data_IF_361452034640
#
_entry.id   IF_361452034640
#
_cell.length_a   1.000
_cell.length_b   1.000
_cell.length_c   1.000
_cell.angle_alpha   90.00
_cell.angle_beta   90.00
_cell.angle_gamma   90.00
#
_symmetry.space_group_name_H-M   'P 1'
#
loop_
_entity.id
_entity.type
_entity.pdbx_description
1 polymer ?
#
# COMPACT_ATOMS: atom_id res chain seq x y z
N UNK A 1 8.88 4.45 -22.94
CA UNK A 1 7.51 4.89 -23.20
C UNK A 1 7.27 5.90 -22.44
N UNK A 2 7.01 6.92 -23.22
CA UNK A 2 6.47 8.33 -22.66
C UNK A 2 5.38 8.40 -21.62
N UNK A 3 5.08 9.13 -20.44
CA UNK A 3 3.87 9.28 -19.88
C UNK A 3 3.29 10.58 -20.37
N UNK A 4 1.91 10.36 -21.48
CA UNK A 4 1.52 11.99 -21.83
C UNK A 4 -0.05 11.95 -20.80
N UNK A 5 -0.13 13.05 -20.34
CA UNK A 5 -0.92 13.92 -19.56
C UNK A 5 -1.02 13.87 -18.43
N UNK A 6 -1.78 13.82 -17.63
CA UNK A 6 -1.73 13.76 -15.85
C UNK A 6 -1.03 14.65 -15.19
N UNK A 7 -0.16 15.17 -15.73
CA UNK A 7 0.94 16.19 -14.87
C UNK A 7 0.09 16.80 -13.43
N UNK A 8 -0.79 17.27 -13.29
CA UNK A 8 -1.81 17.72 -11.92
C UNK A 8 -1.76 16.71 -11.06
N UNK A 9 -2.31 15.19 -11.31
CA UNK A 9 -2.35 14.15 -10.85
C UNK A 9 -0.94 13.92 -10.49
N UNK A 10 -0.03 13.52 -11.07
CA UNK A 10 1.22 13.60 -10.63
C UNK A 10 2.06 14.73 -9.61
N UNK A 11 1.94 15.38 -10.12
CA UNK A 11 2.22 17.03 -8.81
C UNK A 11 1.59 16.79 -7.12
N UNK A 12 0.15 16.19 -7.61
CA UNK A 12 -0.75 16.24 -6.45
C UNK A 12 -0.16 14.80 -5.70
N UNK A 13 -0.30 13.85 -6.15
CA UNK A 13 0.44 12.67 -5.49
C UNK A 13 2.24 13.39 -4.49
N UNK A 14 2.66 13.55 -5.58
CA UNK A 14 4.03 13.99 -4.90
C UNK A 14 4.13 14.88 -4.07
N UNK A 15 2.90 15.54 -3.76
CA UNK A 15 2.92 16.78 -2.89
C UNK A 15 2.54 16.39 -2.06
N UNK A 16 1.36 15.21 -2.15
CA UNK A 16 0.51 14.67 -0.80
C UNK A 16 1.51 13.20 0.02
N UNK A 17 2.56 12.74 -0.44
CA UNK A 17 3.88 11.72 -0.39
C UNK A 17 4.79 12.63 0.50
N UNK A 18 5.03 13.96 0.51
CA UNK A 18 5.83 14.47 0.77
C UNK A 18 5.45 15.26 2.02
N UNK A 19 4.50 14.92 2.81
CA UNK A 19 3.93 15.54 3.81
C UNK A 19 4.72 15.25 4.95
N UNK A 20 4.65 15.69 5.77
CA UNK A 20 5.07 14.66 7.28
C UNK A 20 3.82 14.52 8.17
N UNK A 21 3.32 13.32 7.62
CA UNK A 21 2.06 13.11 8.10
C UNK A 21 1.52 12.05 7.69
N UNK A 22 0.87 11.01 8.25
CA UNK A 22 0.46 9.92 7.72
C UNK A 22 -0.62 10.36 6.78
N UNK A 23 -0.18 9.91 5.61
CA UNK A 23 -1.10 10.11 4.22
C UNK A 23 -1.54 8.91 3.96
N UNK A 24 -2.97 8.68 3.19
CA UNK A 24 -4.01 7.65 2.77
C UNK A 24 -4.35 8.24 1.90
N UNK A 25 -3.96 7.59 0.54
CA UNK A 25 -4.71 8.09 -1.21
C UNK A 25 -5.39 7.09 -1.51
N UNK A 26 -6.64 7.24 -1.74
CA UNK A 26 -7.16 6.60 -2.63
C UNK A 26 -7.45 6.52 -4.09
N UNK A 27 -6.77 5.97 -4.98
CA UNK A 27 -7.12 6.59 -6.40
C UNK A 27 -8.22 5.28 -6.83
N UNK A 28 -9.46 6.14 -7.14
CA UNK A 28 -10.26 4.95 -8.19
C UNK A 28 -10.80 5.95 -9.58
N UNK A 29 -11.49 4.80 -10.29
CA UNK A 29 -11.85 4.86 -11.65
C UNK A 29 -12.32 4.09 -12.41
N UNK A 30 -12.52 4.50 -13.76
CA UNK A 30 -12.84 2.76 -14.59
C UNK A 30 -12.07 2.12 -14.52
N UNK A 31 -12.00 1.24 -15.29
CA UNK A 31 -11.13 0.10 -15.82
C UNK A 31 -10.22 0.36 -16.72
N UNK A 32 -9.02 0.17 -17.09
CA UNK A 32 -7.71 0.63 -17.91
C UNK A 32 -7.70 2.30 -18.61
N UNK A 33 -8.50 2.99 -16.93
CA UNK A 33 -7.85 4.17 -17.26
C UNK A 33 -6.29 4.93 -17.04
N UNK A 34 -5.66 3.74 -16.77
CA UNK A 34 -4.47 4.01 -16.70
C UNK A 34 -4.06 4.14 -15.09
N UNK A 35 -4.27 4.14 -13.95
CA UNK A 35 -4.04 3.88 -12.42
C UNK A 35 -3.02 3.82 -12.36
N UNK A 36 -2.94 2.30 -12.32
CA UNK A 36 -2.07 1.08 -12.35
C UNK A 36 -0.44 2.23 -12.60
N UNK A 37 -0.63 2.19 -14.01
CA UNK A 37 0.79 2.71 -14.90
C UNK A 37 1.02 4.46 -14.31
N UNK A 38 -0.13 5.38 -13.52
CA UNK A 38 0.12 6.53 -13.23
C UNK A 38 0.96 6.00 -11.71
N UNK A 39 0.04 5.03 -10.86
CA UNK A 39 1.20 5.01 -9.20
C UNK A 39 2.70 4.42 -9.41
N UNK A 40 2.62 3.71 -10.61
CA UNK A 40 4.16 2.90 -10.81
C UNK A 40 4.93 4.13 -11.62
N UNK A 41 4.55 4.86 -12.36
CA UNK A 41 4.82 6.09 -13.03
C UNK A 41 5.72 7.19 -11.70
N UNK A 42 4.87 7.38 -10.64
CA UNK A 42 5.23 8.28 -9.57
C UNK A 42 5.96 7.30 -8.49
N UNK A 43 5.40 6.84 -8.44
CA UNK A 43 6.55 5.93 -6.96
C UNK A 43 6.86 4.77 -7.41
N UNK A 44 7.12 3.64 -8.33
CA UNK A 44 7.29 2.71 -8.28
C UNK A 44 8.89 2.11 -8.48
N UNK A 45 9.76 3.13 -8.10
CA UNK A 45 11.26 2.89 -7.74
C UNK A 45 11.43 2.54 -6.09
N UNK A 46 10.69 3.68 -5.60
CA UNK A 46 10.48 4.01 -4.18
C UNK A 46 9.32 3.57 -3.15
N UNK A 47 8.70 2.38 -3.52
CA UNK A 47 7.69 1.91 -3.05
C UNK A 47 7.45 0.26 -3.28
N UNK A 48 6.75 -0.47 -2.05
CA UNK A 48 6.59 -1.30 -2.57
C UNK A 48 5.07 -1.76 -3.08
N UNK A 49 5.26 -2.83 -3.92
CA UNK A 49 3.73 -2.62 -4.99
C UNK A 49 3.22 -3.97 -4.50
N UNK A 50 1.99 -4.10 -4.18
CA UNK A 50 1.28 -5.20 -3.74
C UNK A 50 -0.15 -5.05 -4.58
N UNK A 51 0.01 -6.51 -5.57
CA UNK A 51 -1.50 -6.37 -6.08
C UNK A 51 -2.13 -7.70 -5.29
N UNK A 52 -3.05 -7.30 -4.93
CA UNK A 52 -4.02 -8.00 -4.56
C UNK A 52 -4.56 -8.93 -5.50
N UNK A 53 -4.55 -9.95 -5.34
CA UNK A 53 -5.08 -11.29 -5.94
C UNK A 53 -6.23 -11.83 -5.80
N UNK A 54 -7.39 -12.54 -6.54
CA UNK A 54 -8.45 -13.37 -5.75
C UNK A 54 -7.78 -14.82 -5.23
N UNK A 55 -7.09 -14.83 -4.36
CA UNK A 55 -6.39 -16.67 -3.79
C UNK A 55 -6.74 -16.73 -2.12
N UNK A 56 -6.01 -17.47 -1.69
CA UNK A 56 -6.13 -18.23 -0.26
C UNK A 56 -5.22 -17.07 0.31
N UNK A 57 -5.36 -16.72 1.44
CA UNK A 57 -4.58 -15.74 2.72
C UNK A 57 -3.48 -15.84 2.34
N UNK A 58 -3.26 -17.44 3.13
CA UNK A 58 -1.83 -17.76 3.03
C UNK A 58 -0.74 -17.47 1.93
N UNK A 59 -1.28 -17.37 0.51
CA UNK A 59 -0.72 -17.21 -0.45
C UNK A 59 -0.35 -16.20 -0.90
N UNK A 60 -1.72 -14.66 -0.83
CA UNK A 60 -1.07 -13.54 -0.94
C UNK A 60 0.22 -13.34 0.46
N UNK A 61 -0.37 -13.47 1.48
CA UNK A 61 0.71 -13.40 2.29
C UNK A 61 2.37 -14.05 2.08
N UNK A 62 2.24 -14.91 1.85
CA UNK A 62 3.59 -15.26 1.36
C UNK A 62 3.96 -14.54 0.23
N UNK A 63 3.49 -14.08 -0.99
CA UNK A 63 3.76 -13.08 -1.76
C UNK A 63 3.99 -11.76 -1.45
N UNK A 64 3.53 -11.28 -0.82
CA UNK A 64 3.83 -10.21 -0.01
C UNK A 64 5.42 -9.78 0.84
N UNK A 65 5.08 -10.90 1.27
CA UNK A 65 6.17 -11.71 2.20
C UNK A 65 7.72 -11.49 0.89
N UNK A 66 7.34 -12.04 0.08
CA UNK A 66 8.72 -11.80 -0.93
C UNK A 66 9.06 -10.20 -1.59
N UNK A 67 7.78 -9.88 -1.69
CA UNK A 67 8.01 -8.22 -1.97
C UNK A 67 8.72 -7.63 -1.18
N UNK A 68 8.18 -7.43 0.47
CA UNK A 68 9.47 -7.07 1.22
C UNK A 68 10.30 -7.00 1.33
N UNK A 69 10.94 -8.70 1.48
CA UNK A 69 12.47 -9.48 1.45
C UNK A 69 13.57 -8.45 0.48
N UNK A 70 12.99 -7.76 -0.77
CA UNK A 70 13.34 -7.32 -1.69
C UNK A 70 14.34 -6.26 -0.84
N UNK A 71 13.59 -5.54 0.15
CA UNK A 71 14.56 -4.10 0.41
C UNK A 71 14.77 -4.27 1.51
N UNK A 72 13.75 -4.78 2.63
CA UNK A 72 14.06 -5.21 4.18
C UNK A 72 15.02 -6.31 4.69
N UNK A 73 16.39 -6.21 5.38
CA UNK A 73 17.02 -7.13 6.19
C UNK A 73 16.43 -8.12 6.69
N UNK A 74 14.90 -8.16 7.16
CA UNK A 74 13.94 -9.04 7.63
C UNK A 74 12.60 -8.73 7.70
N UNK A 75 12.11 -9.79 7.35
CA UNK A 75 10.84 -10.08 7.28
C UNK A 75 9.81 -11.08 8.10
N UNK A 76 9.60 -10.63 9.41
CA UNK A 76 9.01 -12.42 9.91
C UNK A 76 7.74 -12.84 8.80
N UNK A 77 7.69 -14.37 9.00
CA UNK A 77 6.27 -14.79 8.68
C UNK A 77 5.05 -14.07 9.26
N UNK A 78 4.10 -14.23 8.57
CA UNK A 78 2.37 -14.05 8.32
C UNK A 78 1.93 -14.82 8.87
N UNK A 79 1.26 -14.88 9.80
CA UNK A 79 0.32 -15.83 10.04
C UNK A 79 -1.21 -15.23 9.46
N UNK A 80 -1.61 -14.38 9.64
CA UNK A 80 -2.77 -13.86 8.78
C UNK A 80 -2.66 -12.03 8.40
N UNK A 81 -3.44 -11.59 7.76
CA UNK A 81 -3.25 -9.78 7.39
C UNK A 81 -3.08 -9.03 8.52
N UNK A 82 -3.21 -9.50 9.69
CA UNK A 82 -3.08 -8.08 11.32
C UNK A 82 -1.72 -8.23 11.29
N UNK A 83 -1.16 -9.50 11.29
CA UNK A 83 0.76 -9.44 11.21
C UNK A 83 0.97 -8.65 10.22
N UNK A 84 0.92 -9.12 8.78
CA UNK A 84 1.12 -8.10 7.85
C UNK A 84 1.13 -6.63 8.06
N UNK A 85 -0.29 -6.34 8.30
CA UNK A 85 -0.60 -4.86 8.54
C UNK A 85 0.34 -4.06 9.61
N UNK A 86 0.47 -5.07 10.85
CA UNK A 86 0.96 -4.50 11.90
C UNK A 86 2.51 -4.51 11.69
N UNK A 87 3.48 -4.83 10.90
CA UNK A 87 4.47 -5.13 10.36
C UNK A 87 4.83 -3.99 9.17
N UNK A 88 3.65 -3.71 8.76
CA UNK A 88 3.76 -2.36 7.53
C UNK A 88 3.97 -1.17 8.20
N UNK A 89 3.17 -1.04 9.09
CA UNK A 89 2.66 0.16 10.11
C UNK A 89 3.82 0.11 10.94
N UNK A 90 5.10 -0.83 11.12
CA UNK A 90 6.26 -0.61 11.85
C UNK A 90 7.63 0.33 10.77
N UNK A 91 7.12 -0.43 9.54
CA UNK A 91 8.05 0.58 8.50
C UNK A 91 7.53 1.90 7.51
N UNK A 92 6.15 2.39 8.05
CA UNK A 92 5.33 3.36 7.39
C UNK A 92 6.22 4.82 7.57
N UNK A 93 7.29 4.76 8.60
CA UNK A 93 7.70 6.43 8.20
C UNK A 93 9.10 6.53 7.43
N UNK A 94 9.44 5.50 6.67
CA UNK A 94 10.34 5.25 5.70
C UNK A 94 10.00 4.86 4.26
N UNK A 95 8.38 4.34 4.40
CA UNK A 95 8.48 3.03 2.84
C UNK A 95 7.00 4.14 2.58
N UNK A 96 6.64 3.71 0.77
CA UNK A 96 5.50 3.85 0.38
C UNK A 96 5.10 2.61 0.54
N UNK A 97 3.34 2.60 0.51
CA UNK A 97 2.83 0.88 0.29
C UNK A 97 2.14 0.94 -0.77
N UNK A 98 1.91 0.85 -1.57
CA UNK A 98 0.80 0.66 -3.21
C UNK A 98 -0.31 -0.89 -2.83
N UNK A 99 -1.08 -0.69 -3.09
CA UNK A 99 -2.08 -1.71 -2.95
C UNK A 99 -3.09 -1.97 -4.05
N UNK A 100 -2.60 -2.66 -5.23
CA UNK A 100 -3.93 -2.28 -6.39
C UNK A 100 -4.36 -3.85 -6.20
N UNK A 101 -5.56 -2.92 -6.80
CA UNK A 101 -6.98 -3.87 -7.03
C UNK A 101 -7.53 -3.97 -5.76
N UNK A 102 -7.56 -3.24 -4.34
CA UNK A 102 -7.38 -3.43 -3.13
C UNK A 102 -9.22 -3.88 -2.59
N UNK A 103 -10.00 -3.70 -3.59
CA UNK A 103 -11.23 -4.14 -3.59
C UNK A 103 -11.26 -5.70 -3.13
N UNK A 104 -10.44 -6.49 -3.78
CA UNK A 104 -10.44 -7.66 -3.50
C UNK A 104 -9.90 -8.35 -2.20
N UNK A 105 -9.85 -7.49 -1.02
CA UNK A 105 -9.84 -8.23 0.32
C UNK A 105 -11.15 -8.20 0.66
N UNK A 106 -12.64 -7.62 0.17
CA UNK A 106 -13.66 -7.93 0.27
C UNK A 106 -13.98 -9.46 -0.14
N UNK A 107 -13.36 -10.02 -0.96
CA UNK A 107 -13.54 -11.71 -1.24
C UNK A 107 -12.83 -12.18 -0.45
N UNK A 108 -11.70 -12.08 -0.09
CA UNK A 108 -10.52 -12.20 0.87
C UNK A 108 -10.93 -12.80 1.74
N UNK A 109 -10.38 -11.68 2.80
CA UNK A 109 -11.04 -11.70 3.89
C UNK A 109 -11.25 -9.75 4.38
N UNK A 110 -12.54 -9.73 4.86
CA UNK A 110 -13.43 -8.46 5.45
C UNK A 110 -12.92 -7.94 6.52
N UNK A 111 -12.11 -8.73 7.29
CA UNK A 111 -11.28 -7.95 8.51
C UNK A 111 -10.39 -7.37 8.26
N UNK A 112 -9.65 -7.16 7.13
CA UNK A 112 -8.60 -6.46 6.76
C UNK A 112 -8.82 -4.64 6.59
N UNK A 113 -10.20 -4.28 6.35
CA UNK A 113 -10.54 -2.95 6.76
C UNK A 113 -10.84 -2.58 8.17
N UNK A 114 -10.59 -3.95 9.01
CA UNK A 114 -10.68 -3.06 10.66
C UNK A 114 -9.38 -3.31 10.91
N UNK A 115 -8.91 -4.41 10.67
CA UNK A 115 -7.22 -4.00 10.90
C UNK A 115 -6.70 -2.84 10.39
N UNK A 116 -6.27 -2.20 9.45
CA UNK A 116 -5.96 -1.38 8.67
C UNK A 116 -6.66 0.22 9.68
N UNK A 117 -7.73 -0.19 9.56
CA UNK A 117 -8.21 1.25 10.70
C UNK A 117 -7.82 1.00 12.14
N UNK A 118 -7.38 -0.13 12.91
CA UNK A 118 -6.96 -0.24 13.85
C UNK A 118 -5.24 0.20 14.56
N UNK A 119 -5.00 -0.16 13.29
CA UNK A 119 -3.25 0.66 13.33
C UNK A 119 -2.86 1.69 13.01
N UNK A 120 -4.00 2.31 11.85
CA UNK A 120 -3.85 3.56 11.50
C UNK A 120 -4.42 4.76 12.94
N UNK A 121 -5.78 4.30 13.49
CA UNK A 121 -6.16 4.27 15.05
C UNK A 121 -4.84 4.86 16.12
N UNK A 122 -4.10 3.79 16.05
CA UNK A 122 -3.19 3.36 17.15
C UNK A 122 -1.84 4.45 16.42
N UNK A 123 -1.56 4.67 15.25
CA UNK A 123 -0.01 5.52 14.71
C UNK A 123 -0.39 7.03 14.75
N UNK A 124 -1.77 7.38 14.50
CA UNK A 124 -2.46 8.85 14.52
C UNK A 124 -2.19 9.18 15.84
N UNK A 125 -2.67 8.52 16.72
CA UNK A 125 -2.57 8.65 18.24
C UNK A 125 -0.50 9.02 18.63
N UNK A 126 -0.11 8.94 18.01
CA UNK A 126 1.35 8.75 18.16
C UNK A 126 2.15 10.51 17.45
N UNK A 127 0.49 10.77 16.30
CA UNK A 127 1.79 11.92 15.54
C UNK A 127 0.82 13.37 15.87
N UNK A 128 0.28 13.12 17.37
CA UNK A 128 -0.08 14.79 17.80
C UNK A 128 0.71 14.96 19.00
N UNK A 129 1.75 15.62 18.16
CA UNK A 129 2.69 16.17 18.99
C UNK A 129 3.05 17.89 18.21
#
# INVERSE_FOLDING_TARGET
MKFYDREGEIKKLRTLTSLDKSTMIVIYGRRRVGKTRLVQHVFGIDSFYFFVTEKEERLILDDFRTILMERCDYVPNFTDFDDFFGFLFTLSDKEIFIFDEFQNFKKINTSVFSIIQKYWDKYQMHCSI
#
